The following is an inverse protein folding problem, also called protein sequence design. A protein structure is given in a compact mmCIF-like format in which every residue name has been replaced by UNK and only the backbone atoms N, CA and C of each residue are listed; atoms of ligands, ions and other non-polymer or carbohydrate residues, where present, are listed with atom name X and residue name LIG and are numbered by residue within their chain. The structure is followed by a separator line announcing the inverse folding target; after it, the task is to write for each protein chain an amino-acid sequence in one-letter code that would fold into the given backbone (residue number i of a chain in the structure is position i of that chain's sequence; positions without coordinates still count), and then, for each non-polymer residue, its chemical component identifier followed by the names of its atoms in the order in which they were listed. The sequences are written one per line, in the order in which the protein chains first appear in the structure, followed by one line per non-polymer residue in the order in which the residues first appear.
data_IF_280077585267
#
_entry.id   IF_280077585267
#
_cell.length_a   1.000
_cell.length_b   1.000
_cell.length_c   1.000
_cell.angle_alpha   90.00
_cell.angle_beta   90.00
_cell.angle_gamma   90.00
#
_symmetry.space_group_name_H-M   'P 1'
#
loop_
_entity.id
_entity.type
_entity.pdbx_description
1 polymer ?
#
# COMPACT_ATOMS: atom_id res chain seq x y z
N UNK A 1 -66.24 38.50 0.14
CA UNK A 1 -66.44 37.45 -0.47
C UNK A 1 -65.06 36.47 0.21
N UNK A 2 -65.23 35.18 0.94
CA UNK A 2 -64.22 33.97 1.34
C UNK A 2 -62.41 34.39 1.34
N UNK A 3 -62.35 34.17 2.84
CA UNK A 3 -61.81 33.08 3.49
C UNK A 3 -60.15 32.50 3.45
N UNK A 4 -59.85 32.78 4.54
CA UNK A 4 -58.68 31.19 5.36
C UNK A 4 -57.65 30.97 4.03
N UNK A 5 -56.45 30.96 4.87
CA UNK A 5 -55.57 29.79 4.58
C UNK A 5 -54.35 29.72 4.85
N UNK A 6 -53.74 29.30 5.96
CA UNK A 6 -52.60 29.26 6.52
C UNK A 6 -51.63 28.14 5.81
N UNK A 7 -50.22 28.19 6.01
CA UNK A 7 -48.59 27.48 6.66
C UNK A 7 -48.98 26.33 4.84
N UNK A 8 -47.91 26.87 4.16
CA UNK A 8 -47.03 25.28 4.20
C UNK A 8 -45.49 25.23 3.88
N UNK A 9 -44.98 25.81 5.10
CA UNK A 9 -43.52 24.68 5.17
C UNK A 9 -43.11 23.87 4.81
N UNK A 10 -42.74 23.71 3.47
CA UNK A 10 -42.37 22.16 2.74
C UNK A 10 -40.71 22.15 3.05
N UNK A 11 -40.52 20.81 3.63
CA UNK A 11 -39.37 20.23 4.06
C UNK A 11 -38.58 19.87 3.08
N UNK A 12 -37.11 20.40 3.28
CA UNK A 12 -35.92 19.79 3.02
C UNK A 12 -35.93 18.19 3.28
N UNK A 13 -35.73 17.48 2.10
CA UNK A 13 -35.41 16.09 2.34
C UNK A 13 -34.14 15.86 3.32
N UNK A 14 -35.09 14.85 4.57
CA UNK A 14 -33.86 14.39 4.89
C UNK A 14 -32.72 13.89 4.64
N UNK A 15 -31.30 13.90 4.81
CA UNK A 15 -30.29 13.09 4.65
C UNK A 15 -30.10 11.93 4.66
N UNK A 16 -30.76 10.86 4.56
CA UNK A 16 -30.60 9.42 5.05
C UNK A 16 -29.18 9.13 4.83
N UNK A 17 -28.47 9.07 5.84
CA UNK A 17 -27.95 8.22 7.05
C UNK A 17 -28.00 6.57 6.59
N UNK A 18 -27.54 6.00 5.69
CA UNK A 18 -27.59 4.69 5.22
C UNK A 18 -26.26 4.58 6.45
N UNK A 19 -26.11 3.92 7.32
CA UNK A 19 -25.03 3.35 7.96
C UNK A 19 -25.65 1.61 7.46
N UNK A 20 -24.34 0.96 6.41
CA UNK A 20 -24.52 0.02 6.03
C UNK A 20 -22.76 -0.90 6.85
N UNK A 21 -23.47 -1.36 7.89
CA UNK A 21 -22.48 -2.23 8.47
C UNK A 21 -21.57 -2.73 7.53
N UNK A 22 -20.49 -2.90 8.00
CA UNK A 22 -19.20 -3.22 7.81
C UNK A 22 -18.88 -4.75 6.95
N UNK A 23 -18.03 -4.91 6.03
CA UNK A 23 -17.44 -6.01 5.41
C UNK A 23 -15.93 -5.45 6.00
N UNK A 24 -15.81 -6.36 6.99
CA UNK A 24 -14.36 -7.23 7.50
C UNK A 24 -13.30 -6.47 6.91
N UNK A 25 -12.44 -5.53 7.67
CA UNK A 25 -10.99 -5.47 7.48
C UNK A 25 -10.27 -5.10 5.96
N UNK A 26 -11.19 -4.62 4.37
CA UNK A 26 -11.14 -4.54 3.16
C UNK A 26 -10.33 -3.53 3.27
N UNK A 27 -8.67 -3.42 2.99
CA UNK A 27 -8.73 -1.65 2.45
C UNK A 27 -8.55 -1.22 1.03
N UNK A 28 -9.43 -0.08 1.71
CA UNK A 28 -9.87 0.61 0.50
C UNK A 28 -8.71 1.51 -0.68
N UNK A 29 -9.02 0.81 -1.52
CA UNK A 29 -7.82 1.08 -2.40
C UNK A 29 -7.55 2.66 -2.76
N UNK A 30 -6.77 3.04 -2.82
CA UNK A 30 -6.50 4.42 -3.04
C UNK A 30 -6.23 4.79 -4.34
N UNK A 31 -6.88 5.54 -5.36
CA UNK A 31 -6.53 5.79 -6.89
C UNK A 31 -6.60 7.71 -6.52
N UNK A 32 -5.47 7.59 -7.96
CA UNK A 32 -4.95 8.88 -8.02
C UNK A 32 -5.41 9.03 -9.61
N UNK A 33 -6.61 9.56 -10.20
CA UNK A 33 -7.30 9.48 -11.54
C UNK A 33 -7.03 11.47 -12.15
N UNK A 34 -5.92 10.81 -13.26
CA UNK A 34 -5.38 12.37 -13.79
C UNK A 34 -5.61 12.73 -15.08
N UNK A 35 -6.80 13.45 -15.31
CA UNK A 35 -7.69 13.65 -17.06
C UNK A 35 -8.00 14.99 -16.74
N UNK A 36 -7.20 16.12 -18.03
CA UNK A 36 -7.48 17.25 -18.17
C UNK A 36 -9.00 17.29 -19.07
N UNK A 37 -10.01 16.83 -19.35
CA UNK A 37 -10.79 16.39 -19.60
C UNK A 37 -11.99 16.47 -18.75
N UNK A 38 -12.77 17.14 -18.12
CA UNK A 38 -13.39 17.46 -17.38
C UNK A 38 -14.74 16.42 -17.39
N UNK A 39 -14.96 16.02 -18.32
CA UNK A 39 -15.97 14.99 -18.68
C UNK A 39 -15.38 13.31 -18.35
N UNK A 40 -14.46 13.18 -18.98
CA UNK A 40 -13.53 11.36 -19.11
C UNK A 40 -12.97 11.93 -17.36
N UNK A 41 -12.56 12.75 -16.62
CA UNK A 41 -12.45 12.94 -15.26
C UNK A 41 -13.21 12.26 -14.37
N UNK A 42 -14.46 12.79 -14.55
CA UNK A 42 -15.90 12.53 -13.98
C UNK A 42 -16.29 11.06 -14.19
N UNK A 43 -16.04 10.75 -15.90
CA UNK A 43 -16.48 9.33 -15.78
C UNK A 43 -15.15 8.08 -15.06
N UNK A 44 -14.30 8.92 -14.77
CA UNK A 44 -13.37 7.61 -14.21
C UNK A 44 -13.25 7.47 -12.95
N UNK A 45 -14.03 8.93 -12.07
CA UNK A 45 -14.13 9.17 -10.95
C UNK A 45 -15.04 7.98 -10.85
N UNK A 46 -16.26 8.61 -11.13
CA UNK A 46 -17.22 7.40 -11.26
C UNK A 46 -17.23 5.85 -11.29
N UNK A 47 -16.63 5.28 -12.08
CA UNK A 47 -16.38 3.90 -12.37
C UNK A 47 -15.94 3.65 -10.99
N UNK A 48 -14.32 4.10 -10.68
CA UNK A 48 -13.66 4.11 -9.16
C UNK A 48 -14.41 3.79 -8.48
N UNK A 49 -15.45 4.83 -7.85
CA UNK A 49 -16.05 4.97 -6.53
C UNK A 49 -17.21 3.69 -6.95
N UNK A 50 -17.92 3.18 -7.97
CA UNK A 50 -18.79 1.94 -7.88
C UNK A 50 -18.01 1.09 -7.60
N UNK A 51 -16.56 1.17 -8.03
CA UNK A 51 -15.59 -0.12 -7.57
C UNK A 51 -15.21 -0.04 -6.28
N UNK A 52 -15.83 0.22 -5.42
CA UNK A 52 -15.58 0.94 -3.89
C UNK A 52 -13.81 1.53 -3.50
N UNK A 53 -13.57 1.91 -4.36
CA UNK A 53 -11.94 2.75 -4.52
C UNK A 53 -12.01 4.05 -3.40
N UNK A 54 -10.95 4.67 -2.82
CA UNK A 54 -11.05 6.37 -2.64
C UNK A 54 -10.57 6.76 -4.18
N UNK A 55 -11.00 7.82 -4.02
CA UNK A 55 -10.26 8.29 -5.37
C UNK A 55 -10.04 9.94 -5.29
N UNK A 56 -8.72 10.53 -5.55
CA UNK A 56 -8.61 11.96 -5.97
C UNK A 56 -7.96 12.14 -7.33
N UNK A 57 -9.31 12.87 -7.75
CA UNK A 57 -9.27 13.38 -9.05
C UNK A 57 -8.26 14.35 -9.51
N UNK A 58 -7.83 14.76 -10.29
CA UNK A 58 -6.47 15.79 -10.52
C UNK A 58 -6.85 16.03 -11.98
N UNK A 59 -7.28 17.49 -12.59
CA UNK A 59 -7.16 18.01 -13.90
C UNK A 59 -5.73 18.13 -14.29
N UNK A 60 -3.90 17.62 -14.27
CA UNK A 60 -3.30 17.96 -15.12
C UNK A 60 -1.82 16.89 -14.30
N UNK A 61 -1.00 17.11 -15.72
CA UNK A 61 0.16 16.31 -14.84
C UNK A 61 1.22 17.31 -13.53
N UNK A 62 0.69 17.94 -13.13
CA UNK A 62 1.28 19.36 -12.66
C UNK A 62 0.75 19.18 -11.46
N UNK A 63 -0.48 19.00 -11.36
CA UNK A 63 -1.25 18.98 -10.02
C UNK A 63 -1.29 17.65 -9.55
N UNK A 64 -1.08 16.30 -10.15
CA UNK A 64 -0.43 14.90 -9.87
C UNK A 64 0.84 14.82 -8.99
N UNK A 65 1.83 15.32 -9.91
CA UNK A 65 3.20 16.11 -9.32
C UNK A 65 2.93 16.69 -7.92
N UNK A 66 2.42 17.82 -7.67
CA UNK A 66 2.29 18.38 -6.67
C UNK A 66 1.36 17.54 -5.31
N UNK A 67 0.52 16.70 -5.79
CA UNK A 67 -0.33 15.77 -4.84
C UNK A 67 0.52 14.72 -4.39
N UNK A 68 1.62 14.39 -5.21
CA UNK A 68 2.44 13.29 -4.86
C UNK A 68 3.73 13.84 -4.26
N UNK A 69 4.04 15.29 -3.95
CA UNK A 69 4.93 16.07 -3.29
C UNK A 69 6.36 15.74 -4.26
N UNK A 70 6.16 15.41 -5.74
CA UNK A 70 7.33 15.71 -6.64
C UNK A 70 7.59 16.97 -7.56
N UNK A 71 6.75 17.59 -7.46
CA UNK A 71 6.88 19.17 -8.20
C UNK A 71 8.38 19.90 -7.15
N UNK A 72 9.09 19.40 -6.11
CA UNK A 72 10.33 20.10 -5.95
C UNK A 72 10.29 21.30 -4.82
N UNK A 73 9.20 21.71 -4.28
CA UNK A 73 9.21 22.22 -3.33
C UNK A 73 8.62 21.06 -1.81
N UNK A 74 9.46 21.21 -0.89
CA UNK A 74 8.95 20.30 0.31
C UNK A 74 7.77 21.43 0.71
N UNK A 75 7.01 20.44 -0.17
CA UNK A 75 5.36 20.84 0.95
C UNK A 75 5.30 19.94 2.70
N UNK A 76 5.49 21.24 3.27
CA UNK A 76 5.00 21.09 4.99
C UNK A 76 4.34 20.33 5.14
N UNK A 77 3.90 19.43 4.52
CA UNK A 77 2.57 18.36 4.64
C UNK A 77 3.01 17.01 4.71
N UNK A 78 2.82 16.32 6.35
CA UNK A 78 3.59 14.76 6.46
C UNK A 78 2.82 13.82 5.47
N UNK A 79 3.54 13.53 4.40
CA UNK A 79 2.81 12.47 3.48
C UNK A 79 3.29 11.42 3.83
N UNK A 80 3.67 11.14 4.82
CA UNK A 80 3.47 9.49 5.49
C UNK A 80 2.33 8.88 5.36
N UNK A 81 0.94 9.72 5.53
CA UNK A 81 -0.08 9.09 4.98
C UNK A 81 -0.40 9.15 3.77
N UNK A 82 0.01 9.68 2.77
CA UNK A 82 -0.51 9.52 1.62
C UNK A 82 -0.22 8.09 0.65
N UNK A 83 -1.26 6.60 1.20
CA UNK A 83 -0.75 5.94 0.51
C UNK A 83 -1.60 5.72 -0.87
N UNK A 84 -0.87 5.95 -2.00
CA UNK A 84 -1.60 6.17 -3.41
C UNK A 84 -1.24 4.09 -3.37
N UNK A 85 -2.65 3.35 -4.15
CA UNK A 85 -2.19 2.54 -4.63
C UNK A 85 -2.36 2.20 -6.28
N UNK A 86 -2.50 3.01 -6.92
CA UNK A 86 -2.94 3.13 -8.23
C UNK A 86 -2.75 4.66 -8.72
N UNK A 87 -2.02 4.78 -9.89
CA UNK A 87 -2.45 5.81 -11.11
C UNK A 87 -2.64 5.75 -12.07
N UNK A 88 -3.78 6.09 -12.56
CA UNK A 88 -4.57 6.35 -13.83
C UNK A 88 -4.63 7.96 -14.82
N UNK A 89 -3.75 7.83 -15.38
CA UNK A 89 -3.39 9.01 -16.05
C UNK A 89 -3.90 8.99 -17.50
N UNK A 90 -4.41 10.25 -17.86
CA UNK A 90 -4.42 10.53 -19.56
C UNK A 90 -3.37 10.96 -20.54
N UNK A 91 -2.94 10.08 -21.18
CA UNK A 91 -1.27 10.37 -22.22
C UNK A 91 -1.39 11.63 -23.13
N UNK A 92 -2.76 12.24 -23.15
CA UNK A 92 -2.60 13.70 -24.08
C UNK A 92 -3.04 14.53 -23.35
N UNK A 93 -2.15 15.30 -22.05
CA UNK A 93 -2.71 16.18 -21.47
C UNK A 93 -1.70 17.69 -22.02
N UNK A 94 -2.33 18.96 -21.90
CA UNK A 94 -1.69 20.12 -22.30
C UNK A 94 -0.57 20.25 -20.94
N UNK A 95 0.57 20.51 -21.75
CA UNK A 95 1.32 20.93 -20.80
C UNK A 95 2.51 19.95 -20.04
N UNK A 96 2.17 18.72 -19.93
CA UNK A 96 2.97 17.46 -19.42
C UNK A 96 1.96 16.55 -19.87
N UNK A 97 2.43 15.49 -20.75
CA UNK A 97 1.66 14.04 -21.12
C UNK A 97 1.81 13.63 -20.01
N UNK A 98 0.71 12.42 -20.24
CA UNK A 98 0.72 11.17 -19.35
C UNK A 98 2.22 10.57 -19.00
N UNK A 99 3.01 10.42 -20.23
CA UNK A 99 3.92 9.76 -20.31
C UNK A 99 5.54 10.60 -19.39
N UNK A 100 5.29 11.36 -19.85
CA UNK A 100 6.40 12.64 -18.66
C UNK A 100 6.00 12.87 -17.50
N UNK A 101 4.51 12.40 -17.06
CA UNK A 101 3.99 12.11 -15.53
C UNK A 101 4.22 10.59 -15.29
N UNK A 102 4.52 9.64 -16.12
CA UNK A 102 4.93 8.61 -15.65
C UNK A 102 6.08 8.26 -15.45
N UNK A 103 7.23 8.85 -16.24
CA UNK A 103 8.64 8.99 -16.31
C UNK A 103 8.67 9.58 -14.60
N UNK A 104 8.27 10.47 -14.31
CA UNK A 104 9.07 11.48 -12.97
C UNK A 104 8.27 10.51 -11.53
N UNK A 105 7.14 9.83 -11.98
CA UNK A 105 6.70 8.75 -10.76
C UNK A 105 7.57 7.41 -10.92
N UNK A 106 8.42 6.77 -11.93
CA UNK A 106 9.00 6.07 -11.71
C UNK A 106 10.61 6.07 -11.73
N UNK A 107 10.93 7.55 -11.73
CA UNK A 107 12.03 8.62 -11.05
C UNK A 107 11.97 8.10 -9.62
N UNK A 108 11.01 8.68 -9.34
CA UNK A 108 10.58 8.46 -7.52
C UNK A 108 11.11 7.61 -6.88
N UNK A 109 11.78 7.84 -5.89
CA UNK A 109 11.92 6.38 -4.60
C UNK A 109 11.02 6.18 -3.88
N UNK A 110 9.88 7.34 -3.73
CA UNK A 110 8.73 6.71 -2.94
C UNK A 110 7.40 6.22 -3.60
N UNK A 111 7.46 6.21 -5.42
CA UNK A 111 6.33 6.03 -6.08
C UNK A 111 6.33 5.36 -7.07
N UNK A 112 8.07 4.58 -7.42
CA UNK A 112 8.71 3.73 -8.37
C UNK A 112 7.56 2.74 -8.50
N UNK A 113 7.32 1.60 -7.28
CA UNK A 113 6.99 0.43 -7.29
C UNK A 113 4.89 1.10 -7.81
N UNK A 114 4.54 2.06 -7.30
CA UNK A 114 3.26 2.00 -7.45
C UNK A 114 3.02 1.88 -9.31
N UNK A 115 1.84 1.25 -9.05
CA UNK A 115 1.66 1.19 -10.46
C UNK A 115 0.34 2.26 -11.27
N UNK A 116 0.93 1.93 -12.67
CA UNK A 116 0.53 3.73 -13.22
C UNK A 116 -0.13 3.11 -14.50
N UNK A 117 -1.31 3.28 -14.89
CA UNK A 117 -1.53 2.64 -16.08
C UNK A 117 -2.01 4.21 -16.86
N UNK A 118 -1.68 4.05 -17.99
CA UNK A 118 -1.86 5.15 -19.53
C UNK A 118 -3.36 5.04 -19.81
N UNK A 119 -4.14 5.84 -19.84
CA UNK A 119 -5.58 6.01 -20.67
C UNK A 119 -5.33 7.17 -22.21
N UNK A 120 -5.62 6.47 -23.23
CA UNK A 120 -5.82 7.27 -24.34
C UNK A 120 -6.99 7.10 -25.37
N UNK A 121 -7.27 8.09 -25.81
CA UNK A 121 -7.93 8.19 -26.68
C UNK A 121 -7.40 7.60 -28.61
N UNK A 122 -6.19 7.59 -28.71
CA UNK A 122 -6.11 7.02 -29.83
C UNK A 122 -4.91 5.60 -29.91
N UNK A 123 -4.83 4.85 -30.68
CA UNK A 123 -4.46 3.45 -30.50
C UNK A 123 -3.22 3.35 -31.67
N UNK A 124 -2.35 4.11 -30.75
CA UNK A 124 -0.78 4.09 -31.66
C UNK A 124 0.28 2.81 -30.55
N UNK A 125 0.74 1.93 -31.44
CA UNK A 125 1.30 0.97 -30.84
C UNK A 125 3.17 1.83 -30.50
N UNK A 126 3.36 2.52 -31.33
CA UNK A 126 4.73 3.15 -30.38
C UNK A 126 4.69 4.07 -29.29
N UNK A 127 3.78 4.12 -28.99
CA UNK A 127 3.48 5.04 -27.74
C UNK A 127 3.16 4.04 -26.63
N UNK A 128 2.33 3.13 -27.52
CA UNK A 128 1.99 2.01 -25.82
C UNK A 128 3.37 1.48 -25.58
N UNK A 129 4.31 0.75 -26.90
CA UNK A 129 5.42 0.25 -26.61
C UNK A 129 6.01 1.02 -25.40
N UNK A 130 6.15 2.58 -25.50
CA UNK A 130 7.05 3.42 -25.12
C UNK A 130 6.55 3.47 -23.62
N UNK A 131 5.35 3.30 -23.35
CA UNK A 131 4.49 3.58 -22.10
C UNK A 131 5.10 2.42 -20.79
N UNK A 132 5.12 1.12 -22.05
CA UNK A 132 5.26 -0.13 -20.95
C UNK A 132 6.56 -0.35 -20.65
N UNK A 133 7.54 0.24 -21.93
CA UNK A 133 9.01 -0.23 -21.16
C UNK A 133 9.50 0.92 -20.54
N UNK A 134 8.90 2.33 -20.70
CA UNK A 134 8.75 2.99 -18.93
C UNK A 134 8.37 2.46 -17.64
N UNK A 135 7.22 1.43 -17.94
CA UNK A 135 7.54 0.94 -16.63
C UNK A 135 5.67 1.29 -16.54
N UNK A 136 4.70 1.53 -17.40
CA UNK A 136 3.46 1.39 -17.32
C UNK A 136 3.13 0.05 -17.02
N UNK A 137 2.23 -0.37 -16.30
CA UNK A 137 1.75 -1.39 -15.97
C UNK A 137 0.66 -1.51 -16.88
N UNK A 138 -0.35 -0.97 -17.38
CA UNK A 138 -0.52 -1.00 -18.58
C UNK A 138 -1.50 0.20 -19.44
N UNK A 139 -1.35 0.19 -20.43
CA UNK A 139 -2.15 0.92 -21.46
C UNK A 139 -3.87 0.84 -21.64
N UNK A 140 -4.87 1.31 -21.39
CA UNK A 140 -6.04 1.35 -21.24
C UNK A 140 -6.87 2.53 -23.05
N UNK A 141 -7.34 1.88 -23.69
CA UNK A 141 -8.18 2.88 -24.50
C UNK A 141 -9.53 3.52 -24.14
N UNK A 142 -9.69 4.30 -24.09
CA UNK A 142 -10.47 5.04 -23.98
C UNK A 142 -11.96 5.00 -24.81
N UNK A 143 -13.05 5.09 -24.55
CA UNK A 143 -13.46 5.44 -23.26
C UNK A 143 -13.56 3.81 -22.23
N UNK A 144 -12.84 4.36 -21.09
CA UNK A 144 -12.64 3.71 -20.01
C UNK A 144 -13.92 2.83 -19.58
N UNK A 145 -14.07 1.68 -19.23
CA UNK A 145 -15.28 0.38 -19.05
C UNK A 145 -14.87 0.16 -17.45
N UNK A 146 -16.22 -0.37 -16.71
CA UNK A 146 -16.02 -0.80 -15.53
C UNK A 146 -15.24 -1.81 -15.17
N UNK A 147 -15.32 -2.66 -16.68
CA UNK A 147 -14.69 -3.84 -16.63
C UNK A 147 -13.06 -3.68 -16.67
N UNK A 148 -12.33 -2.70 -16.72
CA UNK A 148 -11.43 -2.61 -16.57
C UNK A 148 -10.75 -2.14 -15.32
N UNK A 149 -11.66 -1.38 -14.80
CA UNK A 149 -11.31 -0.90 -12.94
C UNK A 149 -11.48 -2.39 -12.12
N UNK A 150 -12.29 -2.76 -12.62
CA UNK A 150 -12.52 -4.22 -11.94
C UNK A 150 -11.55 -5.22 -12.37
N UNK A 151 -10.87 -5.59 -12.99
CA UNK A 151 -9.39 -5.65 -13.52
C UNK A 151 -8.30 -5.51 -12.31
N UNK A 152 -8.25 -4.49 -13.03
CA UNK A 152 -6.97 -3.15 -12.11
C UNK A 152 -6.97 -3.76 -10.79
N UNK A 153 -8.28 -3.34 -9.77
CA UNK A 153 -8.33 -3.62 -8.51
C UNK A 153 -8.45 -5.04 -7.93
N UNK A 154 -8.38 -6.16 -8.79
CA UNK A 154 -8.19 -7.29 -8.41
C UNK A 154 -7.01 -7.72 -8.83
N UNK A 155 -6.11 -7.14 -9.87
CA UNK A 155 -4.64 -7.15 -9.73
C UNK A 155 -4.17 -6.92 -8.37
N UNK A 156 -4.02 -5.61 -7.96
CA UNK A 156 -3.56 -4.96 -7.02
C UNK A 156 -3.48 -5.70 -5.44
N UNK A 157 -5.16 -6.32 -5.48
CA UNK A 157 -5.45 -6.39 -4.26
C UNK A 157 -4.69 -7.73 -3.98
N UNK A 158 -4.41 -9.04 -5.14
CA UNK A 158 -3.83 -9.94 -5.14
C UNK A 158 -2.25 -9.93 -4.76
N UNK A 159 -1.40 -8.82 -5.21
CA UNK A 159 -0.11 -8.42 -4.76
C UNK A 159 -0.35 -8.02 -3.57
N UNK A 160 -0.90 -7.68 -2.76
CA UNK A 160 -0.95 -7.57 -1.42
C UNK A 160 -1.08 -8.95 -0.58
N UNK A 161 -1.34 -9.40 -0.92
CA UNK A 161 -1.86 -11.01 -0.39
C UNK A 161 -1.06 -11.85 -0.43
N UNK A 162 0.03 -11.57 -1.73
CA UNK A 162 1.14 -12.45 -1.80
C UNK A 162 2.79 -11.70 -0.94
N UNK A 163 2.58 -10.69 -0.61
CA UNK A 163 3.86 -9.64 -0.22
C UNK A 163 3.39 -9.79 1.60
N UNK A 164 2.13 -9.90 2.03
CA UNK A 164 1.95 -10.60 3.23
C UNK A 164 1.94 -11.83 3.70
N UNK A 165 1.48 -13.08 2.79
CA UNK A 165 2.09 -14.39 2.89
C UNK A 165 3.96 -14.19 2.93
N UNK A 166 3.98 -14.09 2.45
CA UNK A 166 5.81 -14.16 2.51
C UNK A 166 6.31 -13.67 3.81
N UNK A 167 6.21 -12.30 4.11
CA UNK A 167 6.65 -11.59 5.48
C UNK A 167 5.59 -12.74 6.52
N UNK A 168 4.73 -13.05 6.82
CA UNK A 168 4.06 -13.73 7.62
C UNK A 168 5.35 -15.59 7.59
N UNK A 169 5.89 -15.81 6.35
CA UNK A 169 6.67 -17.24 6.46
C UNK A 169 7.52 -16.67 6.90
N UNK A 170 8.91 -15.37 6.47
CA UNK A 170 9.74 -15.21 6.89
C UNK A 170 9.90 -14.64 8.66
N UNK A 171 8.93 -14.06 8.73
CA UNK A 171 8.67 -14.11 10.27
C UNK A 171 8.21 -15.05 11.24
N UNK A 172 8.34 -16.64 10.80
CA UNK A 172 7.76 -18.00 11.30
C UNK A 172 9.53 -18.18 11.43
N UNK A 173 9.85 -18.16 10.56
CA UNK A 173 11.46 -18.92 10.34
C UNK A 173 12.70 -18.33 11.48
N UNK A 174 12.10 -16.86 11.83
CA UNK A 174 13.56 -16.50 12.46
C UNK A 174 12.87 -16.23 13.92
N UNK A 175 11.92 -17.21 14.42
CA UNK A 175 11.28 -17.51 15.81
C UNK A 175 11.72 -19.10 16.05
N UNK A 176 12.12 -19.78 15.00
CA UNK A 176 12.83 -21.03 15.03
C UNK A 176 14.61 -21.09 15.92
N UNK A 177 15.28 -19.92 15.44
CA UNK A 177 16.66 -20.47 15.72
C UNK A 177 16.85 -19.71 17.44
N UNK A 178 16.50 -19.21 18.09
CA UNK A 178 16.42 -18.76 20.12
C UNK A 178 16.19 -20.07 20.42
N UNK A 179 16.44 -21.52 20.07
CA UNK A 179 16.19 -22.89 21.60
C UNK A 179 17.40 -22.93 21.49
N UNK A 180 18.53 -22.25 21.77
CA UNK A 180 20.04 -23.00 22.12
C UNK A 180 19.32 -24.10 23.20
N UNK A 181 19.72 -25.49 23.10
CA UNK A 181 19.81 -26.24 24.67
C UNK A 181 20.89 -25.89 25.40
N UNK A 182 20.37 -25.39 26.99
CA UNK A 182 21.49 -25.15 27.83
C UNK A 182 22.28 -26.48 28.02
N UNK A 183 23.02 -26.87 27.74
CA UNK A 183 24.26 -28.11 27.97
C UNK A 183 24.25 -27.86 29.63
N UNK A 184 23.54 -28.51 30.62
CA UNK A 184 24.36 -28.03 32.11
C UNK A 184 25.30 -29.84 31.95
N UNK A 185 26.74 -29.53 32.22
CA UNK A 185 27.34 -30.15 32.95
C UNK A 185 26.61 -32.04 33.68
N UNK A 186 26.76 -32.82 33.04
CA UNK A 186 26.67 -34.03 33.84
C UNK A 186 27.41 -34.35 35.57
N UNK A 187 26.48 -34.43 36.23
CA UNK A 187 26.65 -34.40 37.68
C UNK A 187 27.71 -36.02 38.05
N UNK A 188 28.78 -36.15 38.85
CA UNK A 188 29.55 -37.70 39.37
C UNK A 188 28.79 -38.57 39.86
N UNK A 189 29.20 -40.19 39.90
CA UNK A 189 28.35 -40.82 40.28
C UNK A 189 28.67 -41.10 41.71
N UNK A 190 27.46 -41.46 42.41
CA UNK A 190 27.41 -41.63 43.67
C UNK A 190 28.66 -42.64 44.53
N UNK A 191 29.48 -42.04 45.31
CA UNK A 191 30.33 -42.78 46.39
C UNK A 191 29.60 -43.91 47.16
N UNK A 192 29.13 -45.13 47.57
CA UNK A 192 29.19 -45.54 48.78
C UNK A 192 30.44 -46.15 50.08
N UNK A 193 29.81 -46.93 50.96
CA UNK A 193 30.18 -45.93 52.26
C UNK A 193 31.56 -46.11 52.86
N UNK A 194 31.74 -44.85 53.56
CA UNK A 194 32.82 -45.31 55.33
C UNK A 194 33.12 -46.24 56.03
N UNK A 195 34.59 -46.53 56.52
CA UNK A 195 34.53 -46.28 57.74
C UNK A 195 36.45 -46.55 57.65
N UNK A 196 36.61 -46.59 58.85
CA UNK A 196 37.93 -45.07 59.26
C UNK A 196 39.06 -46.02 59.50
N UNK A 197 40.13 -44.92 59.87
CA UNK A 197 41.61 -44.88 60.81
C UNK A 197 42.86 -45.28 60.63
N UNK A 198 43.54 -44.58 60.37
CA UNK A 198 44.54 -44.34 62.10
C UNK A 198 45.85 -44.12 61.66
N UNK A 199 46.34 -42.91 61.99
CA UNK A 199 47.66 -42.51 62.76
C UNK A 199 49.26 -42.42 62.27
N UNK A 200 49.58 -41.39 62.07
CA UNK A 200 51.06 -41.15 62.49
C UNK A 200 52.06 -41.25 61.25
N UNK A 201 53.08 -40.86 61.10
CA UNK A 201 54.54 -40.19 62.12
C UNK A 201 55.27 -39.24 60.56
N UNK A 202 55.54 -38.53 61.18
CA UNK A 202 56.95 -37.50 61.44
C UNK A 202 58.13 -37.13 60.40
N UNK A 203 59.01 -36.47 61.12
CA UNK A 203 60.11 -35.78 60.49
C UNK A 203 60.43 -35.65 59.12
N UNK A 204 61.30 -34.47 58.07
CA UNK A 204 61.98 -33.18 58.90
C UNK A 204 62.00 -33.08 58.03
N UNK A 205 62.49 -31.37 57.81
CA UNK A 205 63.98 -30.82 57.51
C UNK A 205 63.78 -30.50 55.90
N UNK A 206 64.44 -29.45 55.37
CA UNK A 206 65.29 -27.81 55.64
C UNK A 206 65.05 -26.87 54.64
N UNK A 207 64.76 -25.72 54.72
CA UNK A 207 65.53 -25.07 54.48
C UNK A 207 66.70 -24.86 54.15
N UNK A 208 67.40 -24.00 52.89
CA UNK A 208 67.13 -22.57 52.71
C UNK A 208 67.31 -21.89 51.14
#
# INVERSE_FOLDING_TARGET
MATAGEVLRRNLPEKVEVSDGSPSGSRELHVLAVDDSHVDRKVIERLLKISSCKVTAVDSGTRALQYLGLDGEKSSVGFDDLKVNLIMTDYSMPGMTGYELLKKIKESSAFREVPVVIMSSENILTRIDRCLEEGAEEFILKPVKLSDVKRLKNVIMKEDEKENVEKRTFKRKLRDDEDSPSTSPPSPPPLSPVCPAAKRSRLHNTKD
#
